data_IF_675869749532
#
_entry.id   IF_675869749532
#
_cell.length_a   1.000
_cell.length_b   1.000
_cell.length_c   1.000
_cell.angle_alpha   90.00
_cell.angle_beta   90.00
_cell.angle_gamma   90.00
#
_symmetry.space_group_name_H-M   'P 1'
#
loop_
_entity.id
_entity.type
_entity.pdbx_description
1 polymer ?
#
# COMPACT_ATOMS: atom_id res chain seq x y z
N UNK A 1 -3.51 14.69 -5.67
CA UNK A 1 -2.77 13.54 -6.15
C UNK A 1 -1.83 14.67 -7.32
N UNK A 2 -2.96 15.55 -8.10
CA UNK A 2 -2.54 15.69 -9.66
C UNK A 2 -1.32 16.84 -9.29
N UNK A 3 -1.64 17.83 -8.22
CA UNK A 3 -0.93 19.11 -7.63
C UNK A 3 0.48 18.89 -7.18
N UNK A 4 0.50 17.98 -6.45
CA UNK A 4 1.82 17.13 -6.28
C UNK A 4 3.07 16.76 -7.45
N UNK A 5 1.29 15.76 -8.22
CA UNK A 5 2.81 15.39 -9.57
C UNK A 5 3.75 16.95 -10.64
N UNK A 6 2.43 17.82 -10.40
CA UNK A 6 2.58 18.86 -11.40
C UNK A 6 4.09 19.41 -10.52
N UNK A 7 4.34 19.59 -9.40
CA UNK A 7 4.98 20.41 -8.65
C UNK A 7 6.54 19.49 -8.33
N UNK A 8 6.56 18.42 -8.63
CA UNK A 8 7.29 17.04 -9.47
C UNK A 8 8.27 17.46 -9.86
N UNK A 9 7.82 17.79 -11.04
CA UNK A 9 8.09 17.87 -12.47
C UNK A 9 9.79 19.07 -12.66
N UNK A 10 9.18 20.20 -11.26
CA UNK A 10 10.17 21.49 -10.74
C UNK A 10 11.44 20.37 -10.30
N UNK A 11 10.91 19.68 -8.97
CA UNK A 11 11.99 19.41 -8.22
C UNK A 11 12.71 18.40 -9.52
N UNK A 12 12.88 18.07 -10.54
CA UNK A 12 13.62 17.07 -10.99
C UNK A 12 14.98 17.75 -11.36
N UNK A 13 14.80 19.05 -11.23
CA UNK A 13 16.23 20.03 -11.45
C UNK A 13 17.32 19.67 -10.83
N UNK A 14 18.68 19.33 -11.09
CA UNK A 14 19.46 18.80 -10.90
C UNK A 14 20.29 18.83 -9.61
N UNK A 15 20.01 19.82 -9.12
CA UNK A 15 20.31 20.25 -7.86
C UNK A 15 19.65 19.83 -6.94
N UNK A 16 18.08 20.14 -6.93
CA UNK A 16 17.03 19.69 -6.13
C UNK A 16 17.25 18.36 -5.61
N UNK A 17 17.15 17.36 -7.13
CA UNK A 17 17.16 16.16 -7.07
C UNK A 17 18.04 15.24 -6.12
N UNK A 18 19.78 15.87 -6.21
CA UNK A 18 20.36 15.25 -5.80
C UNK A 18 20.23 15.24 -3.91
N UNK A 19 19.49 16.52 -3.61
CA UNK A 19 19.71 16.89 -2.09
C UNK A 19 18.31 16.01 -1.61
N UNK A 20 17.33 15.92 -2.58
CA UNK A 20 15.93 15.65 -2.22
C UNK A 20 16.16 13.67 -2.06
N UNK A 21 16.74 13.16 -3.31
CA UNK A 21 16.89 11.38 -3.38
C UNK A 21 17.05 11.12 -2.06
N UNK A 22 18.02 11.26 -1.03
CA UNK A 22 18.66 9.98 0.41
C UNK A 22 17.10 10.35 1.39
N UNK A 23 16.66 11.51 1.30
CA UNK A 23 15.65 11.81 2.29
C UNK A 23 14.18 11.00 1.94
N UNK A 24 13.92 10.74 0.42
CA UNK A 24 12.19 10.56 -0.15
C UNK A 24 12.52 9.35 0.50
N UNK A 25 12.89 8.00 0.94
CA UNK A 25 12.15 7.02 1.82
C UNK A 25 11.66 7.65 3.35
N UNK A 26 12.73 8.58 3.65
CA UNK A 26 12.36 8.84 5.02
C UNK A 26 10.68 9.89 5.26
N UNK A 27 10.94 10.75 4.04
CA UNK A 27 9.80 11.38 4.36
C UNK A 27 8.20 10.87 3.68
N UNK A 28 8.69 9.95 2.87
CA UNK A 28 7.43 8.76 2.47
C UNK A 28 6.93 8.45 3.61
N UNK A 29 8.08 7.56 4.44
CA UNK A 29 7.48 6.65 5.83
C UNK A 29 7.24 7.42 6.48
N UNK A 30 7.36 8.64 7.10
CA UNK A 30 6.90 9.89 7.82
C UNK A 30 5.45 10.27 7.37
N UNK A 31 4.90 10.15 6.32
CA UNK A 31 3.59 10.77 5.93
C UNK A 31 2.66 9.60 6.07
N UNK A 32 3.50 8.03 5.50
CA UNK A 32 2.44 7.76 5.93
C UNK A 32 2.30 7.31 7.50
N UNK A 33 3.24 7.13 8.39
CA UNK A 33 3.36 7.11 9.62
C UNK A 33 1.50 8.22 10.06
N UNK A 34 2.23 9.57 9.71
CA UNK A 34 1.19 10.33 10.03
C UNK A 34 -0.01 10.26 9.75
N UNK A 35 -0.24 9.45 8.12
CA UNK A 35 -1.75 9.16 7.93
C UNK A 35 -2.66 7.56 9.00
N UNK A 36 -1.44 6.89 9.05
CA UNK A 36 -1.73 5.63 9.87
C UNK A 36 -2.39 5.53 11.52
N UNK A 37 -1.65 6.59 12.10
CA UNK A 37 -1.51 6.90 13.06
C UNK A 37 -2.98 7.65 13.62
N UNK A 38 -3.43 8.67 12.74
CA UNK A 38 -4.75 9.44 12.50
C UNK A 38 -5.72 8.69 12.28
N UNK A 39 -5.54 7.57 11.52
CA UNK A 39 -6.42 6.65 11.01
C UNK A 39 -6.93 5.77 12.66
N UNK A 40 -5.84 5.39 12.92
CA UNK A 40 -5.97 4.20 14.09
C UNK A 40 -6.46 5.08 15.17
N UNK A 41 -5.84 6.53 15.54
CA UNK A 41 -6.23 6.99 17.02
C UNK A 41 -7.52 7.42 16.92
N UNK A 42 -7.90 8.11 15.55
CA UNK A 42 -9.54 8.31 15.58
C UNK A 42 -10.77 6.84 15.93
N UNK A 43 -10.06 5.97 14.79
CA UNK A 43 -10.92 4.55 15.11
C UNK A 43 -10.29 3.63 16.41
N UNK A 44 -9.84 4.43 17.78
CA UNK A 44 -9.02 3.85 18.73
C UNK A 44 -10.34 2.78 19.58
N UNK A 45 -11.67 3.23 19.83
CA UNK A 45 -12.05 2.21 20.06
C UNK A 45 -13.20 1.16 18.99
N UNK A 46 -12.99 1.18 17.84
CA UNK A 46 -13.26 0.23 16.96
C UNK A 46 -12.23 -0.77 16.78
N UNK A 47 -10.95 -0.65 16.99
CA UNK A 47 -9.94 -1.28 17.19
C UNK A 47 -9.76 -2.15 18.84
N UNK A 48 -10.11 -1.54 19.69
CA UNK A 48 -10.29 -2.26 21.05
C UNK A 48 -11.80 -3.25 21.33
N UNK A 49 -13.21 -2.52 20.60
CA UNK A 49 -14.22 -3.15 21.60
C UNK A 49 -14.58 -3.98 20.21
N UNK A 50 -14.29 -3.82 19.19
CA UNK A 50 -14.90 -4.31 17.92
C UNK A 50 -13.60 -5.40 17.16
N UNK A 51 -13.29 -6.55 18.28
CA UNK A 51 -12.50 -7.49 17.22
C UNK A 51 -12.70 -8.61 16.09
N UNK A 52 -14.19 -8.25 16.13
CA UNK A 52 -14.84 -9.25 14.90
C UNK A 52 -14.76 -8.72 13.53
N UNK A 53 -15.01 -6.96 13.52
CA UNK A 53 -14.48 -6.43 12.11
C UNK A 53 -13.57 -6.06 12.02
N UNK A 54 -12.34 -6.09 12.86
CA UNK A 54 -11.27 -6.17 12.13
C UNK A 54 -10.41 -7.67 11.44
N UNK A 55 -11.04 -8.26 12.24
CA UNK A 55 -10.60 -9.84 11.94
C UNK A 55 -11.18 -9.79 10.78
N UNK A 56 -12.57 -10.15 10.54
CA UNK A 56 -13.00 -9.65 9.04
C UNK A 56 -12.62 -8.83 7.74
N UNK A 57 -12.10 -7.67 7.78
CA UNK A 57 -11.89 -7.17 6.94
C UNK A 57 -10.14 -7.41 6.63
N UNK A 58 -9.51 -7.62 7.64
CA UNK A 58 -8.10 -8.28 7.72
C UNK A 58 -7.79 -9.77 6.92
N UNK A 59 -9.05 -10.33 7.15
CA UNK A 59 -9.14 -11.60 6.68
C UNK A 59 -9.29 -11.13 5.07
N UNK A 60 -10.10 -10.36 4.73
CA UNK A 60 -10.69 -9.82 3.07
C UNK A 60 -9.51 -8.87 2.44
N UNK A 61 -8.56 -8.51 3.25
CA UNK A 61 -7.18 -7.76 2.91
C UNK A 61 -6.41 -8.91 2.16
N UNK A 62 -5.95 -9.46 4.05
CA UNK A 62 -5.24 -10.60 3.24
C UNK A 62 -5.67 -11.62 2.23
N UNK A 63 -6.70 -12.23 2.15
CA UNK A 63 -7.43 -13.08 1.31
C UNK A 63 -7.46 -12.41 -0.51
N UNK A 64 -7.88 -11.26 -0.43
CA UNK A 64 -7.95 -10.71 -1.94
C UNK A 64 -6.14 -10.21 -2.39
N UNK A 65 -5.10 -9.86 -1.61
CA UNK A 65 -3.62 -9.71 -1.74
C UNK A 65 -3.57 -10.95 -2.04
N UNK A 66 -3.41 -12.18 -1.60
CA UNK A 66 -2.96 -13.36 -2.10
C UNK A 66 -3.56 -13.74 -2.77
N UNK A 67 -4.85 -13.96 -3.07
CA UNK A 67 -5.48 -14.99 -4.34
C UNK A 67 -5.64 -13.94 -5.60
N UNK A 68 -5.69 -12.44 -5.71
CA UNK A 68 -4.82 -11.58 -6.31
C UNK A 68 -3.21 -11.90 -6.89
N UNK A 69 -2.68 -12.25 -6.18
CA UNK A 69 -1.19 -12.82 -6.62
C UNK A 69 -1.34 -14.31 -7.22
N UNK A 70 -1.91 -15.10 -6.76
CA UNK A 70 -2.02 -16.50 -7.08
C UNK A 70 -2.66 -16.00 -8.64
N UNK A 71 -3.94 -15.62 -8.77
CA UNK A 71 -4.55 -15.42 -10.38
C UNK A 71 -3.47 -14.79 -10.97
N UNK A 72 -2.82 -13.45 -10.68
CA UNK A 72 -2.54 -12.84 -11.96
C UNK A 72 -1.14 -13.75 -12.03
N UNK A 73 0.07 -14.54 -11.00
CA UNK A 73 0.79 -15.22 -11.58
C UNK A 73 0.11 -16.84 -12.51
N UNK A 74 -0.55 -17.26 -12.26
CA UNK A 74 -0.88 -18.43 -13.16
C UNK A 74 -1.25 -17.78 -14.45
N UNK A 75 -2.27 -16.51 -14.67
CA UNK A 75 -2.69 -16.06 -16.06
C UNK A 75 -1.69 -15.19 -16.58
N UNK A 76 -0.70 -14.82 -15.85
CA UNK A 76 0.69 -14.21 -16.67
C UNK A 76 1.53 -14.67 -17.05
N UNK A 77 1.61 -16.34 -16.41
CA UNK A 77 2.43 -17.45 -16.60
C UNK A 77 1.58 -18.13 -18.02
N UNK A 78 0.73 -18.38 -18.25
CA UNK A 78 -0.15 -19.19 -18.96
C UNK A 78 0.20 -17.89 -20.53
N UNK A 79 0.02 -16.30 -20.33
CA UNK A 79 0.37 -15.80 -21.63
C UNK A 79 1.64 -15.80 -22.06
N UNK A 80 3.16 -16.60 -21.27
CA UNK A 80 4.28 -16.72 -21.77
C UNK A 80 5.21 -15.43 -21.08
N UNK A 81 4.39 -14.78 -19.85
CA UNK A 81 5.33 -13.65 -19.80
C UNK A 81 6.78 -14.41 -18.93
N UNK A 82 7.60 -13.44 -19.09
CA UNK A 82 9.01 -14.37 -18.33
C UNK A 82 9.16 -13.17 -17.01
N UNK A 83 9.98 -14.27 -16.47
CA UNK A 83 9.93 -13.66 -14.33
C UNK A 83 9.44 -12.46 -14.12
N UNK A 84 10.72 -11.42 -14.62
CA UNK A 84 10.56 -10.37 -14.36
C UNK A 84 9.48 -9.41 -14.34
N UNK A 85 9.71 -9.49 -15.93
CA UNK A 85 7.84 -8.73 -16.27
C UNK A 85 6.56 -9.25 -15.18
N UNK A 86 6.77 -10.47 -15.22
CA UNK A 86 5.48 -10.66 -14.23
C UNK A 86 5.46 -10.85 -12.85
N UNK A 87 6.16 -10.43 -12.12
CA UNK A 87 6.63 -9.68 -11.20
C UNK A 87 6.28 -8.07 -11.02
N UNK A 88 6.29 -7.57 -11.91
CA UNK A 88 6.17 -6.16 -12.11
C UNK A 88 5.04 -6.31 -12.01
N UNK A 89 4.13 -6.68 -13.53
CA UNK A 89 2.93 -6.53 -13.18
C UNK A 89 2.17 -7.67 -12.18
N UNK A 90 2.88 -8.34 -11.40
CA UNK A 90 1.61 -8.68 -10.26
C UNK A 90 2.25 -7.62 -8.93
N UNK A 91 3.21 -7.27 -8.60
CA UNK A 91 2.99 -6.29 -8.01
C UNK A 91 2.24 -5.09 -8.46
N UNK A 92 2.29 -4.78 -9.04
CA UNK A 92 1.31 -3.49 -10.03
C UNK A 92 0.12 -3.78 -9.84
N UNK A 93 -0.12 -5.15 -9.78
CA UNK A 93 -2.08 -5.76 -9.83
C UNK A 93 -2.56 -5.80 -8.42
N UNK A 94 -1.70 -6.20 -7.56
CA UNK A 94 -1.56 -6.57 -6.38
C UNK A 94 -2.10 -5.34 -5.22
N UNK A 95 -0.77 -4.16 -5.44
CA UNK A 95 -0.22 -3.09 -4.55
C UNK A 95 -1.07 -1.76 -5.16
N UNK A 96 -2.38 -1.53 -4.33
CA UNK A 96 -3.20 -0.40 -4.54
C UNK A 96 -2.27 0.86 -3.49
N UNK A 97 -2.84 2.19 -3.62
CA UNK A 97 -2.47 2.69 -3.36
C UNK A 97 -3.48 3.16 -1.83
N UNK A 98 -3.76 2.01 -1.29
CA UNK A 98 -4.85 2.17 0.49
C UNK A 98 -4.24 2.85 1.40
N UNK A 99 -3.21 3.46 1.62
CA UNK A 99 -2.74 4.59 2.46
C UNK A 99 -3.66 6.14 1.99
N UNK A 100 -3.61 6.14 0.77
CA UNK A 100 -4.16 7.59 -0.19
C UNK A 100 -5.75 7.08 -0.11
N UNK A 101 -6.36 5.90 -0.55
CA UNK A 101 -7.39 5.55 0.18
C UNK A 101 -7.99 5.63 1.35
N UNK A 102 -7.13 5.35 2.79
CA UNK A 102 -7.43 5.67 4.13
C UNK A 102 -7.84 6.93 4.12
N UNK A 103 -6.55 7.77 3.54
CA UNK A 103 -6.87 9.47 3.66
C UNK A 103 -7.99 10.04 3.07
N UNK A 104 -8.34 9.92 1.89
CA UNK A 104 -9.72 10.27 1.27
C UNK A 104 -10.78 9.14 1.63
N UNK A 105 -10.99 8.46 2.23
CA UNK A 105 -12.03 8.02 3.35
C UNK A 105 -12.15 8.98 4.50
N UNK A 106 -11.11 8.76 4.97
CA UNK A 106 -11.00 9.61 6.52
C UNK A 106 -11.63 11.45 6.34
N UNK A 107 -11.11 11.85 5.02
CA UNK A 107 -11.67 13.96 4.57
C UNK A 107 -12.94 13.71 3.93
N UNK A 108 -13.67 12.54 2.97
CA UNK A 108 -14.90 12.56 3.02
C UNK A 108 -16.11 11.78 3.02
N UNK A 109 -15.47 11.06 4.35
CA UNK A 109 -17.04 10.21 5.01
C UNK A 109 -16.59 10.21 6.04
N UNK A 110 -16.89 8.94 6.56
CA UNK A 110 -16.55 8.81 8.34
C UNK A 110 -15.47 8.27 8.69
N UNK A 111 -14.87 8.35 10.26
CA UNK A 111 -13.79 8.02 10.58
C UNK A 111 -13.71 6.50 10.25
N UNK A 112 -14.56 5.72 10.74
CA UNK A 112 -14.75 4.41 10.57
C UNK A 112 -14.82 3.78 9.05
N UNK A 113 -14.72 4.38 7.86
CA UNK A 113 -14.62 4.14 6.68
C UNK A 113 -13.32 4.05 6.18
N UNK A 114 -12.17 4.35 6.82
CA UNK A 114 -11.20 4.88 6.83
C UNK A 114 -9.81 3.10 7.11
N UNK A 115 -10.75 3.11 7.84
CA UNK A 115 -9.83 1.54 8.95
C UNK A 115 -9.74 0.95 7.58
N UNK A 116 -10.40 -0.11 6.60
CA UNK A 116 -9.75 -0.79 5.56
C UNK A 116 -8.55 -0.24 4.92
N UNK A 117 -8.67 0.85 4.75
CA UNK A 117 -7.34 1.43 4.24
C UNK A 117 -6.18 1.36 4.87
N UNK A 118 -5.99 1.61 5.94
CA UNK A 118 -4.84 1.30 7.09
C UNK A 118 -4.61 -0.10 7.05
N UNK A 119 -5.74 -0.83 7.12
CA UNK A 119 -5.67 -2.22 7.34
C UNK A 119 -5.16 -3.15 6.10
N UNK A 120 -5.14 -2.67 5.02
CA UNK A 120 -4.70 -2.95 3.44
C UNK A 120 -3.57 -2.45 3.26
N UNK A 121 -2.93 -1.65 3.73
CA UNK A 121 -1.72 -0.92 3.94
C UNK A 121 -0.53 -2.29 5.06
N UNK A 122 -1.04 -2.37 5.81
CA UNK A 122 -0.58 -3.09 6.79
C UNK A 122 -0.48 -4.99 6.22
N UNK A 123 -1.27 -5.26 5.75
CA UNK A 123 -0.89 -6.41 5.12
C UNK A 123 -0.35 -6.40 4.34
N UNK A 124 0.01 -5.23 2.98
CA UNK A 124 0.66 -4.58 1.99
C UNK A 124 2.11 -4.71 2.36
N UNK A 125 2.39 -4.40 3.84
CA UNK A 125 3.96 -4.34 3.90
C UNK A 125 4.41 -5.71 4.85
N UNK A 126 3.32 -7.01 4.68
CA UNK A 126 3.47 -8.12 5.46
C UNK A 126 3.58 -8.83 4.32
N UNK A 127 3.13 -8.45 2.95
CA UNK A 127 2.92 -9.40 1.57
C UNK A 127 4.13 -8.60 1.19
N UNK A 128 4.84 -7.79 0.87
CA UNK A 128 5.82 -7.11 0.56
C UNK A 128 7.10 -7.55 1.19
N UNK A 129 7.36 -7.81 2.47
CA UNK A 129 8.39 -8.71 3.21
C UNK A 129 8.23 -10.31 2.43
N UNK A 130 7.19 -10.57 2.45
CA UNK A 130 7.20 -12.14 2.14
C UNK A 130 7.18 -12.29 0.54
N UNK A 131 7.30 -11.56 -0.40
CA UNK A 131 7.69 -11.46 -1.31
C UNK A 131 9.25 -11.08 -2.18
N UNK A 132 9.50 -10.24 -0.89
CA UNK A 132 10.90 -10.00 -0.58
C UNK A 132 11.91 -10.81 -0.72
N UNK A 133 11.40 -12.37 0.70
CA UNK A 133 11.99 -13.15 0.97
C UNK A 133 11.87 -14.42 0.15
N UNK A 134 10.73 -14.60 -0.46
CA UNK A 134 10.38 -15.44 -1.95
C UNK A 134 11.48 -15.47 -3.29
N UNK A 135 11.68 -14.05 -3.65
CA UNK A 135 12.33 -13.53 -4.74
C UNK A 135 14.26 -13.92 -4.37
N UNK A 136 14.14 -13.97 -3.43
CA UNK A 136 15.79 -14.22 -2.68
C UNK A 136 15.94 -15.62 -2.65
N UNK A 137 15.14 -16.62 -2.78
CA UNK A 137 15.33 -18.37 -2.86
C UNK A 137 15.02 -18.63 -4.15
N UNK A 138 14.30 -17.99 -4.76
CA UNK A 138 14.12 -18.34 -6.26
C UNK A 138 15.35 -17.95 -7.28
#
# INVERSE_FOLDING_TARGET
IILPIIFSRFLLFKDFYKSIIPWKGAIVNWGFFVVFITVIGLNQKTFLEQPNILIKISLIAFTTTFLGFILLNIILKKMGINQKDRTSMILLGTIKNSGFAAAIALTLFDEATSIPGAIISAIYALYMIWLGGKHQIE
#
